data_IF_532682495116
#
_entry.id   IF_532682495116
#
_cell.length_a   1.000
_cell.length_b   1.000
_cell.length_c   1.000
_cell.angle_alpha   90.00
_cell.angle_beta   90.00
_cell.angle_gamma   90.00
#
_symmetry.space_group_name_H-M   'P 1'
#
loop_
_entity.id
_entity.type
_entity.pdbx_description
1 polymer ?
#
# COMPACT_ATOMS: atom_id res chain seq x y z
N UNK A 1 -13.75 0.68 4.64
CA UNK A 1 -13.24 0.25 2.90
C UNK A 1 -13.00 1.67 2.30
N UNK A 2 -12.05 1.91 2.07
CA UNK A 2 -11.66 3.17 1.89
C UNK A 2 -12.03 3.30 -0.11
N UNK A 3 -12.57 4.61 0.08
CA UNK A 3 -13.26 4.65 -1.18
C UNK A 3 -12.35 6.25 -2.02
N UNK A 4 -11.23 5.90 -2.65
CA UNK A 4 -10.46 6.15 -3.81
C UNK A 4 -11.15 6.97 -5.08
N UNK A 5 -12.21 7.87 -4.59
CA UNK A 5 -12.95 8.57 -5.44
C UNK A 5 -12.37 9.94 -6.25
N UNK A 6 -10.83 10.15 -5.66
CA UNK A 6 -9.71 11.37 -6.82
C UNK A 6 -9.20 10.85 -7.91
N UNK A 7 -8.27 9.71 -7.32
CA UNK A 7 -7.89 8.55 -8.47
C UNK A 7 -8.98 8.07 -9.05
N UNK A 8 -10.19 7.60 -9.12
CA UNK A 8 -11.01 6.95 -10.36
C UNK A 8 -11.07 8.11 -10.86
N UNK A 9 -11.64 9.53 -10.62
CA UNK A 9 -11.81 10.63 -11.51
C UNK A 9 -10.53 10.70 -11.98
N UNK A 10 -9.48 10.66 -12.21
CA UNK A 10 -8.35 10.71 -13.27
C UNK A 10 -8.50 9.67 -13.96
N UNK A 11 -8.61 8.58 -13.95
CA UNK A 11 -7.86 7.86 -15.05
C UNK A 11 -8.08 7.70 -16.32
N UNK A 12 -7.42 7.48 -16.85
CA UNK A 12 -6.28 7.60 -17.83
C UNK A 12 -6.31 9.33 -18.21
N UNK A 13 -5.56 9.81 -17.50
CA UNK A 13 -4.97 11.31 -17.32
C UNK A 13 -3.35 11.26 -17.04
N UNK A 14 -2.77 11.71 -16.96
CA UNK A 14 -1.54 11.99 -16.54
C UNK A 14 -1.26 12.04 -14.74
N UNK A 15 -2.39 12.19 -14.16
CA UNK A 15 -2.96 12.68 -12.89
C UNK A 15 -3.09 11.19 -12.25
N UNK A 16 -3.34 10.59 -12.86
CA UNK A 16 -3.79 8.97 -12.01
C UNK A 16 -2.62 8.81 -11.10
N UNK A 17 -1.52 8.71 -11.43
CA UNK A 17 -0.40 7.78 -10.87
C UNK A 17 -0.27 8.23 -9.42
N UNK A 18 -0.10 10.14 -9.74
CA UNK A 18 0.39 11.04 -8.22
C UNK A 18 -1.01 11.12 -7.78
N UNK A 19 -2.05 10.41 -7.82
CA UNK A 19 -3.46 10.69 -7.15
C UNK A 19 -3.50 9.97 -6.75
N UNK A 20 -3.06 8.55 -7.25
CA UNK A 20 -3.39 7.05 -6.71
C UNK A 20 -1.97 7.07 -5.61
N UNK A 21 -0.71 7.08 -5.40
CA UNK A 21 0.30 7.36 -4.97
C UNK A 21 -0.08 8.20 -3.55
N UNK A 22 -0.81 9.80 -3.73
CA UNK A 22 -1.23 10.51 -2.68
C UNK A 22 -2.04 9.51 -1.61
N UNK A 23 -3.24 9.12 -2.75
CA UNK A 23 -4.21 8.28 -1.54
C UNK A 23 -3.21 7.50 -0.83
N UNK A 24 -2.54 6.42 -1.51
CA UNK A 24 -1.66 5.15 -0.13
C UNK A 24 -1.33 5.60 0.57
N UNK A 25 -0.64 6.89 0.37
CA UNK A 25 0.70 7.41 1.44
C UNK A 25 -0.22 8.21 2.77
N UNK A 26 -1.56 8.33 1.99
CA UNK A 26 -2.27 9.20 3.34
C UNK A 26 -3.21 8.18 3.97
N UNK A 27 -3.37 7.17 3.51
CA UNK A 27 -4.17 6.11 3.99
C UNK A 27 -3.67 6.06 5.87
N UNK A 28 -5.02 5.81 6.90
CA UNK A 28 -4.65 5.64 8.40
C UNK A 28 -3.56 4.64 8.87
N UNK A 29 -3.36 4.54 9.66
CA UNK A 29 -2.60 3.01 9.90
C UNK A 29 -3.18 2.08 10.09
N UNK A 30 -2.77 0.77 9.71
CA UNK A 30 -3.91 -0.16 9.73
C UNK A 30 -4.53 -0.40 8.53
N UNK A 31 -4.46 0.08 7.34
CA UNK A 31 -5.35 0.18 6.40
C UNK A 31 -4.81 -1.09 5.37
N UNK A 32 -3.74 -1.20 5.21
CA UNK A 32 -2.84 -1.49 4.19
C UNK A 32 -2.12 -2.79 5.14
N UNK A 33 -3.03 -3.91 4.34
CA UNK A 33 -2.30 -5.35 4.78
C UNK A 33 -1.23 -5.55 5.32
N UNK A 34 -0.20 -4.49 5.48
CA UNK A 34 0.89 -4.62 5.51
C UNK A 34 2.32 -6.09 6.37
N UNK A 35 1.58 -5.98 7.54
CA UNK A 35 1.35 -7.23 8.33
C UNK A 35 1.25 -8.38 7.68
N UNK A 36 0.92 -8.79 6.57
CA UNK A 36 0.98 -9.91 5.70
C UNK A 36 2.00 -9.87 4.92
N UNK A 37 3.18 -8.92 4.74
CA UNK A 37 4.26 -8.85 3.94
C UNK A 37 6.00 -8.14 4.80
N UNK A 38 5.58 -8.83 6.41
CA UNK A 38 6.67 -8.52 6.80
C UNK A 38 7.33 -10.09 6.89
N UNK A 39 8.94 -9.49 7.08
CA UNK A 39 9.60 -10.67 6.85
C UNK A 39 10.03 -11.93 8.32
N UNK A 40 10.25 -10.83 8.94
CA UNK A 40 10.74 -11.28 10.39
C UNK A 40 10.38 -11.24 11.49
N UNK A 41 8.32 -11.20 11.00
CA UNK A 41 7.74 -11.05 12.43
C UNK A 41 7.69 -9.90 13.19
N UNK A 42 7.57 -8.69 12.68
CA UNK A 42 8.40 -7.30 13.38
C UNK A 42 6.93 -6.30 13.33
N UNK A 43 6.83 -5.57 13.63
CA UNK A 43 5.91 -4.80 13.72
C UNK A 43 5.85 -3.63 12.63
N UNK A 44 4.48 -3.79 11.90
CA UNK A 44 4.54 -2.38 11.23
C UNK A 44 5.06 -1.62 11.29
N UNK A 45 5.24 -0.78 10.75
CA UNK A 45 5.58 0.84 10.92
C UNK A 45 5.28 1.62 9.84
N UNK A 46 4.16 1.80 9.77
CA UNK A 46 3.26 2.40 8.58
C UNK A 46 2.89 4.12 8.32
N UNK A 47 3.89 4.70 9.45
CA UNK A 47 4.06 6.35 9.34
C UNK A 47 4.33 6.58 8.75
N UNK A 48 5.32 6.02 7.81
CA UNK A 48 5.71 7.08 6.56
C UNK A 48 6.12 5.95 5.23
N UNK A 49 5.08 5.73 4.68
CA UNK A 49 5.11 4.64 3.58
C UNK A 49 5.22 5.35 2.17
N UNK A 50 6.54 5.02 1.34
CA UNK A 50 6.45 5.52 0.24
C UNK A 50 5.65 4.41 -0.91
N UNK A 51 5.36 5.34 -1.69
CA UNK A 51 4.23 4.07 -3.03
C UNK A 51 4.81 4.50 -4.48
N UNK A 52 5.20 3.42 -5.33
CA UNK A 52 5.19 3.46 -6.61
C UNK A 52 4.58 2.97 -7.34
N UNK A 53 4.02 3.26 -8.44
CA UNK A 53 2.84 2.82 -9.17
C UNK A 53 3.98 2.23 -10.49
N UNK A 54 3.55 0.58 -9.88
CA UNK A 54 4.37 -0.05 -11.75
C UNK A 54 3.80 -0.40 -12.76
N UNK A 55 2.42 -0.38 -12.31
CA UNK A 55 1.26 -0.51 -13.52
C UNK A 55 -0.13 -0.75 -13.66
N UNK A 56 -0.73 -0.18 -14.12
CA UNK A 56 -2.54 -0.06 -14.33
C UNK A 56 -2.73 -0.51 -15.53
N UNK A 57 -4.16 -0.88 -14.76
CA UNK A 57 -5.19 -1.23 -15.87
C UNK A 57 -6.32 -1.35 -15.57
N UNK A 58 -7.66 -1.41 -16.49
CA UNK A 58 -8.63 -1.61 -16.43
C UNK A 58 -9.32 -2.74 -17.22
N UNK A 59 -10.12 -3.48 -16.44
CA UNK A 59 -11.74 -4.25 -16.76
C UNK A 59 -12.90 -3.06 -16.96
N UNK A 60 -13.76 -4.28 -16.78
CA UNK A 60 -15.20 -3.90 -16.73
C UNK A 60 -15.49 -2.52 -15.87
N UNK A 61 -15.56 -3.70 -14.79
CA UNK A 61 -15.93 -3.14 -13.64
C UNK A 61 -15.12 -2.63 -12.24
N UNK A 62 -13.55 -2.46 -12.34
CA UNK A 62 -12.52 -1.97 -11.72
C UNK A 62 -11.66 -1.59 -12.62
N UNK A 63 -10.65 -0.90 -12.07
CA UNK A 63 -9.17 -0.04 -12.06
C UNK A 63 -8.78 -0.89 -11.18
N UNK A 64 -7.18 -1.36 -11.73
CA UNK A 64 -6.91 -2.62 -10.87
C UNK A 64 -5.10 -1.63 -11.39
N UNK A 65 -4.06 -1.85 -10.48
CA UNK A 65 -2.80 -1.06 -10.47
C UNK A 65 -1.99 -2.04 -9.45
N UNK A 66 -0.40 -2.42 -9.94
CA UNK A 66 0.10 -2.76 -8.86
C UNK A 66 1.07 -1.72 -8.32
N UNK A 67 1.61 -2.09 -7.42
CA UNK A 67 2.36 -0.88 -6.42
C UNK A 67 2.97 -1.28 -5.22
N UNK A 68 4.40 -0.64 -5.72
CA UNK A 68 5.56 -1.30 -4.66
C UNK A 68 5.52 0.01 -3.28
N UNK A 69 5.42 -1.19 -2.42
CA UNK A 69 5.18 0.22 -1.06
C UNK A 69 6.92 -0.22 -0.54
N UNK A 70 7.13 0.79 0.30
CA UNK A 70 8.38 0.76 1.12
C UNK A 70 7.86 1.26 2.46
N UNK A 71 7.89 0.40 3.65
CA UNK A 71 7.77 1.02 4.64
C UNK A 71 8.74 0.43 5.57
N UNK A 72 8.45 0.45 7.56
CA UNK A 72 9.60 0.11 8.18
C UNK A 72 8.90 -0.89 8.72
N UNK A 73 9.67 -2.23 9.34
CA UNK A 73 9.47 -3.36 10.02
C UNK A 73 10.26 -3.08 11.10
N UNK A 74 9.31 -2.99 12.51
CA UNK A 74 10.21 -2.77 13.62
C UNK A 74 10.42 -3.99 14.50
N UNK A 75 11.71 -4.99 14.12
CA UNK A 75 12.05 -5.75 15.26
C UNK A 75 12.55 -5.35 16.31
N UNK A 76 11.92 -6.32 17.43
CA UNK A 76 12.22 -6.02 19.11
C UNK A 76 13.08 -7.21 19.20
N UNK A 77 14.71 -6.16 20.53
CA UNK A 77 15.49 -7.30 20.26
C UNK A 77 15.12 -8.57 21.08
N UNK A 78 15.51 -9.36 20.78
CA UNK A 78 15.57 -10.63 21.61
C UNK A 78 16.03 -10.78 23.48
N UNK A 79 16.99 -9.79 23.75
CA UNK A 79 17.77 -9.13 25.12
C UNK A 79 17.29 -7.98 25.32
N UNK A 80 17.31 -7.70 26.51
CA UNK A 80 16.54 -6.61 27.35
C UNK A 80 17.87 -5.48 27.00
N UNK A 81 18.89 -5.94 26.26
CA UNK A 81 19.43 -4.66 26.21
C UNK A 81 19.45 -4.08 24.86
N UNK A 82 18.95 -5.06 23.89
CA UNK A 82 18.90 -4.60 22.45
C UNK A 82 18.05 -3.49 22.42
N UNK A 83 17.84 -2.22 21.53
CA UNK A 83 17.05 -1.83 21.20
C UNK A 83 16.00 -2.23 20.07
N UNK A 84 15.02 -1.86 19.77
CA UNK A 84 14.42 -2.27 18.76
C UNK A 84 14.93 -1.76 17.43
N UNK A 85 15.22 -2.28 16.18
CA UNK A 85 15.46 -1.88 15.33
C UNK A 85 14.71 -1.85 14.08
N UNK A 86 14.33 -0.34 13.20
CA UNK A 86 13.70 -0.39 12.27
C UNK A 86 14.70 -0.86 10.56
N UNK A 87 13.89 -1.30 10.11
CA UNK A 87 14.44 -2.06 8.86
C UNK A 87 13.46 -1.77 7.87
N UNK A 88 14.03 -0.84 6.27
CA UNK A 88 13.44 -0.81 5.20
C UNK A 88 12.41 -2.19 4.90
N UNK A 89 11.21 -2.34 4.46
CA UNK A 89 10.79 -3.30 4.20
C UNK A 89 9.93 -3.46 2.63
N UNK A 90 9.96 -3.77 1.79
CA UNK A 90 9.36 -3.39 0.50
C UNK A 90 8.49 -4.48 0.23
N UNK A 91 6.92 -4.77 -0.57
CA UNK A 91 6.28 -5.49 -0.92
C UNK A 91 5.55 -4.74 -2.09
N UNK A 92 4.77 -5.75 -2.97
CA UNK A 92 4.32 -5.13 -3.83
C UNK A 92 2.43 -5.43 -3.22
N UNK A 93 1.77 -4.94 -3.76
CA UNK A 93 0.01 -4.84 -3.46
C UNK A 93 -0.95 -4.69 -5.03
N UNK A 94 -1.35 -4.99 -4.86
CA UNK A 94 -2.24 -4.97 -5.91
C UNK A 94 -3.95 -4.32 -5.60
N UNK A 95 -4.19 -3.42 -6.25
CA UNK A 95 -5.19 -2.45 -5.97
C UNK A 95 -6.13 -2.51 -6.50
N UNK A 96 -7.46 -2.64 -6.07
CA UNK A 96 -8.80 -2.62 -7.48
C UNK A 96 -9.79 -1.82 -6.67
N UNK A 97 -9.71 -0.88 -7.84
CA UNK A 97 -10.68 0.26 -7.44
C UNK A 97 -11.97 -0.10 -8.00
N UNK A 98 -13.40 -0.20 -7.83
CA UNK A 98 -14.71 -0.16 -7.84
C UNK A 98 -14.84 1.15 -8.95
N UNK A 99 -14.93 1.03 -10.21
CA UNK A 99 -15.45 1.98 -11.17
C UNK A 99 -16.78 2.70 -11.01
N UNK A 100 -17.86 2.29 -9.94
CA UNK A 100 -19.08 2.68 -9.85
C UNK A 100 -19.28 3.29 -8.05
N UNK A 101 -18.69 2.95 -7.06
CA UNK A 101 -18.33 2.85 -5.51
C UNK A 101 -17.39 3.45 -5.39
N UNK A 102 -16.09 3.62 -6.35
CA UNK A 102 -14.81 4.01 -5.41
C UNK A 102 -14.46 2.97 -4.35
N UNK A 103 -15.49 2.01 -4.14
CA UNK A 103 -14.33 0.87 -2.99
C UNK A 103 -13.31 0.40 -3.47
N UNK A 104 -12.38 0.29 -2.63
CA UNK A 104 -10.55 0.08 -2.93
C UNK A 104 -10.68 -1.19 -1.81
N UNK A 105 -9.84 -1.66 -3.24
CA UNK A 105 -9.08 -3.39 -2.06
C UNK A 105 -7.71 -3.25 -2.15
N UNK A 106 -7.37 -3.82 -1.05
CA UNK A 106 -5.64 -3.93 -1.75
C UNK A 106 -5.50 -5.24 -0.91
N UNK A 107 -5.18 -6.07 -1.81
CA UNK A 107 -4.46 -7.48 -1.55
C UNK A 107 -2.70 -7.59 -1.88
N UNK A 108 -1.69 -8.04 -0.52
CA UNK A 108 -0.88 -8.59 -0.82
C UNK A 108 -0.27 -9.16 -1.63
N UNK A 109 0.96 -9.03 -2.83
CA UNK A 109 0.87 -9.91 -3.72
C UNK A 109 2.22 -10.56 -2.95
N UNK A 110 1.76 -11.76 -3.14
CA UNK A 110 2.86 -13.28 -2.54
C UNK A 110 3.66 -13.54 -3.67
N UNK A 111 5.18 -13.26 -3.15
CA UNK A 111 6.51 -14.00 -4.43
C UNK A 111 6.52 -15.40 -4.18
#
# INVERSE_FOLDING_TARGET
MPQFTIPLSKWNTDLFNASLKNEIQNLKSGVLPLHLATTQGGMVDDSNISASIISSSENDDCIQAKVGVFFNEIIGGCNCHDDPVSENTYCEIHVSINKQTADTLFTVIAE
#
